data_IF_627270300953
#
_entry.id   IF_627270300953
#
_cell.length_a   1.000
_cell.length_b   1.000
_cell.length_c   1.000
_cell.angle_alpha   90.00
_cell.angle_beta   90.00
_cell.angle_gamma   90.00
#
_symmetry.space_group_name_H-M   'P 1'
#
loop_
_entity.id
_entity.type
_entity.pdbx_description
1 polymer ?
#
# COMPACT_ATOMS: atom_id res chain seq x y z
N UNK A 1 1.95 20.74 5.53
CA UNK A 1 0.52 20.37 5.55
C UNK A 1 -0.10 19.93 4.66
N UNK A 2 -0.36 18.66 3.91
CA UNK A 2 -1.65 18.30 2.97
C UNK A 2 -2.75 18.35 3.36
N UNK A 3 -3.66 19.38 2.77
CA UNK A 3 -5.33 19.38 3.29
C UNK A 3 -5.79 18.26 3.28
N UNK A 4 -6.56 17.73 4.04
CA UNK A 4 -7.45 16.51 4.45
C UNK A 4 -8.25 16.37 2.99
N UNK A 5 -8.77 17.53 2.26
CA UNK A 5 -9.65 17.05 0.86
C UNK A 5 -8.43 16.75 0.13
N UNK A 6 -7.19 17.11 -0.19
CA UNK A 6 -5.94 16.91 -0.95
C UNK A 6 -6.03 14.96 -0.66
N UNK A 7 -5.32 14.51 0.57
CA UNK A 7 -5.41 13.57 0.90
C UNK A 7 -6.58 12.45 0.78
N UNK A 8 -7.63 12.93 0.30
CA UNK A 8 -8.76 11.99 0.08
C UNK A 8 -8.44 12.12 -1.48
N UNK A 9 -8.56 13.41 -2.18
CA UNK A 9 -7.66 13.32 -3.59
C UNK A 9 -7.21 12.16 -4.26
N UNK A 10 -5.96 11.99 -3.52
CA UNK A 10 -5.01 11.14 -3.95
C UNK A 10 -5.42 9.79 -4.13
N UNK A 11 -6.56 9.66 -3.30
CA UNK A 11 -7.04 7.55 -3.42
C UNK A 11 -7.43 7.57 -5.07
N UNK A 12 -8.36 8.79 -5.10
CA UNK A 12 -9.08 9.06 -6.28
C UNK A 12 -8.36 9.11 -7.27
N UNK A 13 -7.26 9.87 -7.51
CA UNK A 13 -6.25 10.18 -8.58
C UNK A 13 -5.06 8.58 -8.98
N UNK A 14 -5.44 8.13 -7.50
CA UNK A 14 -4.64 6.43 -7.67
C UNK A 14 -5.62 5.24 -8.27
N UNK A 15 -6.87 5.50 -8.01
CA UNK A 15 -7.44 4.47 -8.73
C UNK A 15 -7.62 5.00 -10.34
N UNK A 16 -7.41 5.98 -10.73
CA UNK A 16 -8.16 6.51 -12.03
C UNK A 16 -6.59 6.12 -12.78
N UNK A 17 -5.57 7.05 -12.45
CA UNK A 17 -4.23 6.08 -12.32
C UNK A 17 -3.84 4.32 -12.80
N UNK A 18 -4.55 3.72 -12.42
CA UNK A 18 -4.70 2.48 -12.34
C UNK A 18 -5.21 2.13 -13.22
N UNK A 19 -6.43 2.80 -13.78
CA UNK A 19 -7.72 2.67 -14.71
C UNK A 19 -8.03 0.37 -14.99
N UNK A 20 -8.22 0.31 -13.66
CA UNK A 20 -8.35 -1.34 -14.00
C UNK A 20 -7.73 -1.73 -13.96
N UNK A 21 -6.02 -1.96 -14.31
CA UNK A 21 -5.11 -3.13 -14.67
C UNK A 21 -4.86 -3.44 -13.70
N UNK A 22 -5.01 -2.89 -12.49
CA UNK A 22 -4.70 -4.16 -11.16
C UNK A 22 -5.60 -3.84 -10.02
N UNK A 23 -5.83 -4.97 -9.60
CA UNK A 23 -6.16 -4.57 -8.12
C UNK A 23 -6.07 -3.81 -7.06
N UNK A 24 -6.16 -2.40 -6.70
CA UNK A 24 -5.73 -1.90 -5.51
C UNK A 24 -6.27 -2.13 -4.42
N UNK A 25 -5.22 -1.92 -3.25
CA UNK A 25 -5.86 -2.34 -1.75
C UNK A 25 -5.53 -1.04 -1.18
N UNK A 26 -6.74 -0.19 -0.41
CA UNK A 26 -6.27 0.91 0.31
C UNK A 26 -6.48 0.76 1.55
N UNK A 27 -5.39 1.32 2.47
CA UNK A 27 -5.46 0.95 4.21
C UNK A 27 -4.96 2.39 4.13
N UNK A 28 -5.23 2.63 5.61
CA UNK A 28 -5.19 3.68 6.21
C UNK A 28 -4.49 3.05 7.84
N UNK A 29 -3.59 4.06 8.37
CA UNK A 29 -2.88 3.63 9.95
C UNK A 29 -4.41 3.73 10.92
N UNK A 30 -5.10 3.16 11.20
CA UNK A 30 -5.27 3.18 12.54
C UNK A 30 -5.38 2.99 14.00
N UNK A 31 -4.87 4.19 14.31
CA UNK A 31 -4.55 4.26 15.99
C UNK A 31 -5.44 4.24 16.76
N UNK A 32 -5.84 3.55 17.64
CA UNK A 32 -7.22 4.03 18.52
C UNK A 32 -7.28 5.39 18.68
N UNK A 33 -6.27 6.13 18.66
CA UNK A 33 -6.63 7.77 18.90
C UNK A 33 -6.98 8.60 17.72
N UNK A 34 -6.83 7.92 16.55
CA UNK A 34 -7.56 8.64 15.42
C UNK A 34 -8.62 8.04 14.81
N UNK A 35 -9.14 7.05 15.74
CA UNK A 35 -11.22 6.75 15.16
C UNK A 35 -11.92 8.01 15.07
N UNK A 36 -12.19 8.95 15.81
CA UNK A 36 -12.83 9.79 16.16
C UNK A 36 -12.29 10.52 14.97
N UNK A 37 -10.70 10.94 14.73
CA UNK A 37 -11.17 11.98 13.87
C UNK A 37 -10.83 11.33 12.26
N UNK A 38 -11.08 10.09 12.21
CA UNK A 38 -11.38 9.42 10.69
C UNK A 38 -12.93 9.56 10.61
N UNK A 39 -13.74 9.31 11.63
CA UNK A 39 -15.13 9.37 11.57
C UNK A 39 -15.65 10.65 11.28
N UNK A 40 -15.10 11.68 11.67
CA UNK A 40 -15.29 13.46 11.96
C UNK A 40 -14.46 13.69 10.39
N UNK A 41 -13.68 13.59 10.19
CA UNK A 41 -12.89 14.25 8.45
C UNK A 41 -13.11 13.45 8.05
N UNK A 42 -12.73 12.25 7.57
CA UNK A 42 -12.23 11.81 6.50
C UNK A 42 -13.85 11.11 6.20
N UNK A 43 -14.24 10.40 6.93
CA UNK A 43 -15.54 9.94 6.20
C UNK A 43 -16.62 10.99 5.47
N UNK A 44 -16.43 12.31 6.10
CA UNK A 44 -17.72 13.22 5.12
C UNK A 44 -16.91 13.41 4.11
N UNK A 45 -15.58 13.62 3.48
CA UNK A 45 -14.83 13.65 2.65
C UNK A 45 -15.19 12.77 1.47
N UNK A 46 -14.45 11.45 2.07
CA UNK A 46 -14.83 10.42 1.27
C UNK A 46 -16.50 9.90 0.54
N UNK A 47 -17.61 10.67 1.51
CA UNK A 47 -18.95 10.58 1.34
C UNK A 47 -18.99 11.76 0.36
N UNK A 48 -18.64 12.59 0.59
CA UNK A 48 -18.64 13.70 -0.58
C UNK A 48 -18.39 13.77 -2.00
N UNK A 49 -16.89 12.59 -2.20
CA UNK A 49 -16.40 12.38 -3.35
C UNK A 49 -17.19 11.25 -4.05
N UNK A 50 -17.98 10.45 -3.48
CA UNK A 50 -18.37 9.29 -3.72
C UNK A 50 -19.92 9.98 -4.25
N UNK A 51 -20.14 11.26 -3.43
CA UNK A 51 -21.74 11.90 -4.51
C UNK A 51 -21.22 12.45 -5.98
N UNK A 52 -19.91 12.85 -6.04
CA UNK A 52 -19.36 13.52 -7.19
C UNK A 52 -19.24 12.58 -7.90
N UNK A 53 -18.24 11.56 -7.37
CA UNK A 53 -18.21 10.63 -8.59
C UNK A 53 -18.80 9.11 -8.80
N UNK A 54 -19.54 9.10 -8.10
CA UNK A 54 -20.23 7.32 -8.00
C UNK A 54 -19.74 6.89 -7.55
N UNK A 55 -18.37 6.46 -6.80
CA UNK A 55 -17.82 5.68 -6.64
C UNK A 55 -17.23 5.52 -5.51
N UNK A 56 -17.49 4.83 -4.62
CA UNK A 56 -16.79 4.77 -3.16
C UNK A 56 -15.40 3.77 -3.67
N UNK A 57 -14.43 4.33 -2.50
CA UNK A 57 -13.17 3.88 -2.51
C UNK A 57 -13.02 2.81 -1.13
N UNK A 58 -12.89 1.35 -1.30
CA UNK A 58 -12.56 0.55 -0.52
C UNK A 58 -11.71 1.00 0.80
N UNK A 59 -11.44 1.27 1.93
CA UNK A 59 -10.36 1.42 2.89
C UNK A 59 -10.63 0.66 4.26
N UNK A 60 -9.47 -0.16 3.91
CA UNK A 60 -9.35 -0.68 5.18
C UNK A 60 -8.18 -0.16 6.41
N UNK A 61 -8.67 -0.32 7.65
CA UNK A 61 -7.87 -0.16 8.48
C UNK A 61 -7.07 -0.85 9.31
N UNK A 62 -5.06 -0.40 9.11
CA UNK A 62 -4.21 -0.99 9.33
C UNK A 62 -4.72 -1.36 10.86
N UNK A 63 -4.74 -2.32 11.57
CA UNK A 63 -4.92 -2.64 12.94
C UNK A 63 -3.46 -3.42 13.52
N UNK A 64 -2.81 -3.52 12.43
CA UNK A 64 -1.63 -4.32 12.97
C UNK A 64 -1.02 -4.04 14.50
N UNK A 65 -0.33 -4.97 15.28
CA UNK A 65 0.31 -4.33 16.50
C UNK A 65 2.02 -3.91 15.81
N UNK A 66 2.10 -2.88 15.70
CA UNK A 66 3.60 -2.77 15.05
C UNK A 66 5.00 -2.51 16.24
N UNK A 67 5.57 -3.66 16.13
CA UNK A 67 6.97 -3.74 17.07
C UNK A 67 7.43 -2.81 16.71
N UNK A 68 8.52 -2.86 16.75
CA UNK A 68 10.23 -2.05 16.63
C UNK A 68 10.02 -1.04 15.26
N UNK A 69 9.77 -0.05 14.96
CA UNK A 69 9.92 0.24 13.62
C UNK A 69 10.90 -0.14 12.92
N UNK A 70 11.76 0.31 13.33
CA UNK A 70 13.30 -0.21 12.65
C UNK A 70 13.91 -1.38 11.88
N UNK A 71 13.85 -1.81 13.46
CA UNK A 71 13.78 -4.27 13.04
C UNK A 71 12.87 -4.08 12.03
N UNK A 72 11.20 -3.98 12.07
CA UNK A 72 10.22 -4.04 11.21
C UNK A 72 10.49 -3.61 9.46
N UNK A 73 11.20 -2.37 9.39
CA UNK A 73 11.40 -2.13 8.59
C UNK A 73 12.36 -2.96 7.48
N UNK A 74 13.58 -2.87 8.59
CA UNK A 74 14.91 -3.49 7.83
C UNK A 74 14.72 -5.05 7.56
N UNK A 75 13.80 -5.30 8.31
CA UNK A 75 13.53 -7.09 8.44
C UNK A 75 12.38 -7.74 6.95
N UNK A 76 11.69 -6.63 6.50
CA UNK A 76 11.04 -6.71 5.73
C UNK A 76 11.42 -6.54 3.92
N UNK A 77 12.29 -5.18 4.01
CA UNK A 77 12.80 -4.53 3.22
C UNK A 77 14.20 -4.99 2.38
N UNK A 78 15.10 -4.94 3.46
CA UNK A 78 16.53 -5.40 3.52
C UNK A 78 16.41 -6.42 2.32
N UNK A 79 15.85 -7.73 3.06
CA UNK A 79 16.52 -8.54 1.80
C UNK A 79 15.47 -8.47 0.50
N UNK A 80 14.48 -7.81 0.33
CA UNK A 80 14.06 -7.57 -0.93
C UNK A 80 15.03 -6.85 -2.21
N UNK A 81 15.91 -6.02 -1.29
CA UNK A 81 16.78 -4.46 -1.67
C UNK A 81 18.01 -5.53 -2.17
N UNK A 82 18.35 -6.36 -1.32
CA UNK A 82 19.52 -6.85 -1.36
C UNK A 82 19.85 -8.51 -2.11
N UNK A 83 18.31 -8.37 -2.51
CA UNK A 83 17.75 -9.60 -4.00
C UNK A 83 17.75 -8.80 -4.97
N UNK A 84 17.61 -7.16 -4.97
CA UNK A 84 17.42 -6.61 -6.08
C UNK A 84 15.54 -6.52 -7.13
N UNK A 85 14.77 -6.94 -5.93
CA UNK A 85 13.57 -6.70 -6.03
C UNK A 85 12.84 -5.25 -5.67
N UNK A 86 13.38 -4.50 -4.96
CA UNK A 86 12.97 -3.27 -5.04
C UNK A 86 13.23 -2.20 -6.04
N UNK A 87 12.84 -2.01 -6.85
CA UNK A 87 12.79 -1.65 -8.20
C UNK A 87 12.10 -0.09 -8.22
N UNK A 88 12.70 1.05 -8.57
CA UNK A 88 12.13 2.30 -9.09
C UNK A 88 11.65 2.49 -9.65
N UNK A 89 10.44 3.18 -10.33
CA UNK A 89 10.11 3.80 -11.59
C UNK A 89 11.09 4.46 -12.05
N UNK A 90 11.61 4.39 -13.25
CA UNK A 90 12.65 5.10 -14.29
C UNK A 90 12.13 6.75 -14.53
N UNK A 91 10.25 5.91 -14.73
CA UNK A 91 10.35 7.02 -15.86
C UNK A 91 10.00 8.36 -14.77
N UNK A 92 9.87 8.18 -13.49
CA UNK A 92 9.61 8.84 -12.37
C UNK A 92 10.51 10.06 -12.11
N UNK A 93 11.77 9.48 -12.27
CA UNK A 93 13.42 9.64 -12.07
C UNK A 93 13.34 11.13 -11.47
N UNK A 94 12.65 12.11 -12.12
CA UNK A 94 13.33 13.30 -12.28
C UNK A 94 11.80 14.21 -11.46
N UNK A 95 10.63 13.00 -10.61
CA UNK A 95 9.68 13.49 -10.04
C UNK A 95 10.70 13.91 -8.47
N UNK A 96 10.11 15.15 -7.88
CA UNK A 96 11.23 15.27 -6.66
C UNK A 96 10.23 14.10 -5.74
N UNK A 97 9.51 13.78 -5.62
CA UNK A 97 8.91 13.07 -4.22
C UNK A 97 9.51 11.38 -3.98
N UNK A 98 9.91 11.36 -5.56
CA UNK A 98 10.32 10.16 -5.94
C UNK A 98 12.16 10.52 -5.33
N UNK A 99 12.39 11.08 -5.50
CA UNK A 99 14.18 11.77 -5.13
C UNK A 99 14.33 11.77 -3.70
N UNK A 100 13.37 11.87 -3.56
CA UNK A 100 13.05 12.49 -1.46
C UNK A 100 12.33 11.06 -0.83
N UNK A 101 11.60 9.74 -1.26
CA UNK A 101 11.64 8.64 -1.13
C UNK A 101 13.23 8.08 -1.41
N UNK A 102 13.80 7.91 -2.12
CA UNK A 102 14.99 7.79 -2.37
C UNK A 102 16.07 8.25 -1.54
N UNK A 103 15.87 9.61 -1.04
CA UNK A 103 16.75 9.70 0.16
C UNK A 103 16.03 9.06 1.57
N UNK A 104 15.07 9.34 1.58
CA UNK A 104 14.02 8.35 2.93
C UNK A 104 15.24 6.97 2.70
N UNK A 105 15.00 6.32 2.06
CA UNK A 105 15.79 4.56 2.13
C UNK A 105 17.36 4.67 2.51
N UNK A 106 18.09 5.94 1.80
CA UNK A 106 19.58 6.08 1.96
C UNK A 106 20.10 6.14 3.33
N UNK A 107 19.19 7.34 4.36
CA UNK A 107 19.03 8.01 5.11
C UNK A 107 18.49 7.22 6.34
N UNK A 108 17.78 5.67 5.95
CA UNK A 108 17.16 4.75 7.40
C UNK A 108 18.00 4.17 7.94
N UNK A 109 18.71 4.28 9.31
CA UNK A 109 19.73 3.85 9.92
C UNK A 109 18.73 4.14 11.08
N UNK A 110 19.02 2.69 12.55
CA UNK A 110 19.12 3.08 13.89
C UNK A 110 19.65 3.83 14.56
N UNK A 111 20.46 4.67 14.52
CA UNK A 111 21.24 5.21 15.18
C UNK A 111 20.73 7.02 14.74
N UNK A 112 19.92 7.24 13.72
CA UNK A 112 19.27 8.24 13.20
C UNK A 112 18.18 8.49 13.08
N UNK A 113 17.44 10.24 13.69
CA UNK A 113 16.22 10.31 13.85
C UNK A 113 15.62 10.56 12.70
N UNK A 114 15.77 10.17 11.79
CA UNK A 114 15.69 10.51 9.99
C UNK A 114 13.73 10.00 9.83
N UNK A 115 13.31 10.90 9.73
CA UNK A 115 11.72 10.72 8.65
C UNK A 115 11.64 9.10 8.46
N UNK A 116 11.24 8.32 9.15
CA UNK A 116 11.07 6.91 8.41
C UNK A 116 9.56 6.63 7.50
N UNK A 117 8.99 7.99 7.23
CA UNK A 117 7.93 7.47 7.04
C UNK A 117 7.17 6.83 5.47
N UNK A 118 8.31 7.17 4.51
CA UNK A 118 9.04 6.56 3.36
C UNK A 118 9.08 5.06 3.38
N UNK A 119 9.94 4.47 3.99
CA UNK A 119 10.34 2.90 4.68
C UNK A 119 9.07 2.53 5.28
N UNK A 120 8.36 3.30 6.03
CA UNK A 120 6.95 2.88 6.70
C UNK A 120 5.80 2.29 5.98
N UNK A 121 5.78 3.51 5.24
CA UNK A 121 4.60 3.24 4.30
C UNK A 121 4.60 2.31 3.22
N UNK A 122 5.86 1.94 2.51
CA UNK A 122 6.22 0.92 1.66
C UNK A 122 6.26 -0.64 2.48
N UNK A 123 6.88 -0.51 3.43
CA UNK A 123 6.89 -2.48 4.26
C UNK A 123 4.91 -2.09 4.80
N UNK A 124 3.99 -1.16 4.90
CA UNK A 124 3.17 -1.41 5.10
C UNK A 124 2.08 -1.97 3.94
N UNK A 125 2.51 -1.44 2.61
CA UNK A 125 1.97 -1.64 1.49
C UNK A 125 2.47 -3.08 0.81
N UNK A 126 3.52 -3.91 1.42
CA UNK A 126 4.44 -4.69 1.11
C UNK A 126 3.65 -6.24 2.00
N UNK A 127 3.86 -5.51 3.02
CA UNK A 127 2.94 -6.28 4.06
C UNK A 127 1.37 -6.82 3.55
N UNK A 128 0.57 -6.00 3.36
CA UNK A 128 -0.58 -5.97 3.01
C UNK A 128 -0.41 -6.95 1.14
N UNK A 129 0.19 -6.53 0.75
CA UNK A 129 0.29 -7.46 -0.91
C UNK A 129 0.70 -9.13 -0.38
N UNK A 130 1.40 -8.93 0.86
CA UNK A 130 1.98 -10.28 0.98
C UNK A 130 0.82 -11.36 1.61
N UNK A 131 0.07 -10.71 2.48
CA UNK A 131 -1.07 -11.19 2.84
C UNK A 131 -2.26 -11.47 2.37
N UNK A 132 -1.83 -10.55 0.86
CA UNK A 132 -3.32 -10.92 -0.10
C UNK A 132 -2.94 -11.77 -1.00
N UNK A 133 -1.39 -12.19 -1.11
CA UNK A 133 -0.74 -13.02 -2.34
C UNK A 133 -1.18 -14.65 -1.94
N UNK A 134 -1.16 -14.45 -0.57
CA UNK A 134 -1.71 -15.75 0.47
C UNK A 134 -2.79 -16.27 0.43
N UNK A 135 -3.82 -15.43 0.53
CA UNK A 135 -4.77 -15.71 0.27
C UNK A 135 -5.39 -16.56 -1.07
N UNK A 136 -4.94 -15.62 -1.88
CA UNK A 136 -4.69 -16.50 -3.82
C UNK A 136 -4.54 -17.41 -3.88
N UNK A 137 -3.49 -17.47 -2.77
CA UNK A 137 -2.24 -19.40 -3.52
C UNK A 137 -3.63 -20.69 -2.44
N UNK A 138 -3.94 -19.92 -1.59
CA UNK A 138 -4.72 -21.01 -1.11
C UNK A 138 -6.23 -20.85 -1.24
N UNK A 139 -6.69 -20.06 -2.11
CA UNK A 139 -8.30 -20.60 -3.18
C UNK A 139 -7.73 -21.52 -4.39
N UNK A 140 -6.52 -20.94 -4.76
CA UNK A 140 -6.19 -22.02 -5.87
C UNK A 140 -5.81 -23.17 -5.44
N UNK A 141 -5.19 -23.68 -4.55
CA UNK A 141 -5.38 -25.43 -4.69
C UNK A 141 -6.69 -25.95 -4.21
N UNK A 142 -7.76 -25.50 -4.01
CA UNK A 142 -8.75 -25.93 -4.28
C UNK A 142 -9.68 -26.02 -5.78
N UNK A 143 -8.93 -25.75 -6.69
CA UNK A 143 -9.98 -25.93 -7.76
C UNK A 143 -9.39 -27.34 -8.43
N UNK A 144 -10.13 -28.12 -8.17
CA UNK A 144 -10.12 -29.26 -9.09
C UNK A 144 -9.50 -29.89 -10.46
N UNK A 145 -8.85 -30.86 -10.27
CA UNK A 145 -8.24 -31.17 -11.86
C UNK A 145 -9.20 -30.85 -12.73
N UNK A 146 -8.85 -30.29 -13.94
CA UNK A 146 -9.40 -30.28 -15.10
C UNK A 146 -9.32 -31.53 -15.56
N UNK A 147 -10.50 -31.90 -16.44
CA UNK A 147 -10.79 -33.34 -17.10
C UNK A 147 -9.03 -33.36 -18.40
N UNK A 148 -8.84 -33.96 -18.24
CA UNK A 148 -7.81 -34.60 -19.31
C UNK A 148 -8.53 -34.88 -20.69
N UNK A 149 -9.09 -33.86 -20.89
CA UNK A 149 -9.41 -34.10 -22.78
C UNK A 149 -8.29 -34.67 -24.05
N UNK A 150 -8.41 -36.04 -23.32
CA UNK A 150 -7.72 -37.01 -24.13
C UNK A 150 -8.26 -37.58 -25.78
N UNK A 151 -8.77 -36.53 -26.90
CA UNK A 151 -8.48 -37.03 -28.09
C UNK A 151 -7.63 -36.69 -28.55
N UNK A 152 -6.88 -37.64 -29.07
CA UNK A 152 -5.52 -38.48 -29.89
C UNK A 152 -6.65 -38.71 -31.30
N UNK A 153 -6.32 -38.04 -31.93
CA UNK A 153 -6.32 -38.35 -33.73
C UNK A 153 -4.85 -38.19 -34.34
#
# INVERSE_FOLDING_TARGET
HVKNEEFVNWYYYLRDYVADRTQVYNSIENNKLQDPFYEQVFVPLFQKKWEETGYIIPISPDLRNKPDKFARIEGNLEPLNRAGRMILNIAEKDNPNMARLEELFLLFDDGLPAPADGPDAIEGGFFICQQKAMVVKAGSCAVGTRPRNRKRF
#
